data_IF_336125713152
#
_entry.id   IF_336125713152
#
_cell.length_a   1.000
_cell.length_b   1.000
_cell.length_c   1.000
_cell.angle_alpha   90.00
_cell.angle_beta   90.00
_cell.angle_gamma   90.00
#
_symmetry.space_group_name_H-M   'P 1'
#
loop_
_entity.id
_entity.type
_entity.pdbx_description
1 polymer ?
#
# COMPACT_ATOMS: atom_id res chain seq x y z
N UNK A 1 9.54 -15.30 32.41
CA UNK A 1 9.22 -14.10 32.13
C UNK A 1 7.71 -14.12 31.91
N UNK A 2 6.69 -12.98 32.58
CA UNK A 2 5.26 -13.32 31.77
C UNK A 2 5.30 -11.97 30.79
N UNK A 3 4.30 -12.30 29.47
CA UNK A 3 4.14 -11.29 29.23
C UNK A 3 2.98 -9.87 30.10
N UNK A 4 3.77 -8.75 29.59
CA UNK A 4 2.80 -7.51 30.13
C UNK A 4 1.18 -7.43 29.56
N UNK A 5 0.30 -7.43 30.53
CA UNK A 5 -1.07 -7.62 29.81
C UNK A 5 -1.17 -5.89 29.37
N UNK A 6 -1.96 -6.27 28.17
CA UNK A 6 -1.99 -4.23 28.24
C UNK A 6 -3.16 -4.09 29.16
N UNK A 7 -3.39 -3.10 29.30
CA UNK A 7 -4.59 -2.49 29.98
C UNK A 7 -5.80 -2.03 29.70
N UNK A 8 -7.29 -1.95 29.71
CA UNK A 8 -8.32 -2.14 28.75
C UNK A 8 -8.07 -0.60 27.73
N UNK A 9 -7.40 0.46 28.30
CA UNK A 9 -6.93 1.80 27.71
C UNK A 9 -6.24 1.29 26.48
N UNK A 10 -4.94 0.83 26.72
CA UNK A 10 -3.91 0.00 25.94
C UNK A 10 -4.73 -0.59 24.94
N UNK A 11 -5.35 -1.42 25.31
CA UNK A 11 -6.16 -2.15 24.20
C UNK A 11 -6.76 -1.64 22.84
N UNK A 12 -8.09 -0.37 24.09
CA UNK A 12 -8.31 0.33 22.91
C UNK A 12 -7.76 1.35 22.08
N UNK A 13 -6.91 1.81 22.48
CA UNK A 13 -5.64 2.87 21.74
C UNK A 13 -5.52 1.71 20.53
N UNK A 14 -5.00 0.38 21.06
CA UNK A 14 -4.48 -0.49 19.69
C UNK A 14 -5.11 -0.59 18.70
N UNK A 15 -6.56 -1.05 18.75
CA UNK A 15 -7.80 -1.29 18.16
C UNK A 15 -7.75 -0.17 17.19
N UNK A 16 -7.77 1.31 18.16
CA UNK A 16 -8.04 2.72 17.45
C UNK A 16 -7.41 3.05 16.44
N UNK A 17 -5.92 2.70 16.60
CA UNK A 17 -4.95 2.57 15.10
C UNK A 17 -4.83 1.89 14.74
N UNK A 18 -5.37 0.42 14.65
CA UNK A 18 -5.78 -0.70 13.94
C UNK A 18 -6.61 -0.33 13.06
N UNK A 19 -7.60 0.04 13.86
CA UNK A 19 -8.99 0.79 12.73
C UNK A 19 -8.94 1.90 11.54
N UNK A 20 -7.88 2.66 12.02
CA UNK A 20 -7.49 3.66 11.22
C UNK A 20 -6.69 3.30 10.29
N UNK A 21 -5.54 2.57 10.91
CA UNK A 21 -4.67 1.89 9.66
C UNK A 21 -5.63 1.05 8.28
N UNK A 22 -6.35 0.52 8.69
CA UNK A 22 -7.05 0.15 7.75
C UNK A 22 -8.36 0.90 7.22
N UNK A 23 -8.55 1.81 7.25
CA UNK A 23 -9.77 2.98 6.88
C UNK A 23 -8.69 3.74 6.10
N UNK A 24 -7.11 3.94 6.55
CA UNK A 24 -6.61 5.28 5.58
C UNK A 24 -6.05 4.16 4.12
N UNK A 25 -5.85 2.55 4.21
CA UNK A 25 -5.51 2.04 3.10
C UNK A 25 -6.41 1.89 2.13
N UNK A 26 -7.98 1.90 2.98
CA UNK A 26 -9.07 1.37 1.95
C UNK A 26 -8.84 2.44 1.56
N UNK A 27 -9.07 3.86 2.23
CA UNK A 27 -9.76 5.06 1.41
C UNK A 27 -8.90 5.67 0.65
N UNK A 28 -7.30 5.26 0.40
CA UNK A 28 -6.26 5.27 -0.62
C UNK A 28 -6.45 4.27 -1.78
N UNK A 29 -7.17 3.18 -1.74
CA UNK A 29 -7.25 2.36 -2.81
C UNK A 29 -8.29 2.58 -3.27
N UNK A 30 -9.39 3.30 -2.92
CA UNK A 30 -10.54 3.43 -3.60
C UNK A 30 -10.11 4.80 -3.89
N UNK A 31 -9.57 5.65 -3.91
CA UNK A 31 -8.97 6.77 -4.51
C UNK A 31 -7.81 6.55 -5.68
N UNK A 32 -7.20 5.72 -5.46
CA UNK A 32 -6.06 5.39 -6.48
C UNK A 32 -7.52 4.61 -7.79
N UNK A 33 -8.01 3.92 -7.10
CA UNK A 33 -8.74 3.54 -7.97
C UNK A 33 -9.39 3.71 -9.62
N UNK A 34 -10.31 5.20 -8.36
CA UNK A 34 -11.45 5.59 -9.07
C UNK A 34 -10.87 6.82 -9.75
N UNK A 35 -9.29 6.91 -9.99
CA UNK A 35 -8.70 8.00 -10.89
C UNK A 35 -8.41 9.15 -10.19
N UNK A 36 -8.84 9.07 -8.51
CA UNK A 36 -8.25 10.89 -7.50
C UNK A 36 -6.96 10.40 -7.40
N UNK A 37 -6.21 9.54 -7.37
CA UNK A 37 -4.90 9.78 -6.69
C UNK A 37 -4.14 9.45 -7.87
N UNK A 38 -3.23 9.60 -8.03
CA UNK A 38 -1.76 9.55 -9.30
C UNK A 38 -1.19 8.45 -8.15
N UNK A 39 -0.44 7.70 -8.81
CA UNK A 39 0.70 6.62 -8.14
C UNK A 39 1.85 7.73 -7.65
N UNK A 40 1.95 8.67 -8.29
CA UNK A 40 3.05 9.65 -7.07
C UNK A 40 2.52 10.07 -6.18
N UNK A 41 1.12 10.62 -6.03
CA UNK A 41 0.67 10.77 -4.68
C UNK A 41 0.67 9.70 -3.42
N UNK A 42 0.13 8.51 -4.56
CA UNK A 42 0.25 7.37 -3.27
C UNK A 42 1.55 6.89 -2.88
N UNK A 43 2.70 7.54 -3.82
CA UNK A 43 4.23 6.84 -2.88
C UNK A 43 4.26 8.31 -2.02
N UNK A 44 4.16 9.48 -2.41
CA UNK A 44 4.13 10.68 -1.18
C UNK A 44 3.54 10.31 0.05
N UNK A 45 2.00 9.23 -0.04
CA UNK A 45 1.73 9.24 1.41
C UNK A 45 2.10 7.82 1.87
N UNK A 46 2.98 6.86 1.08
CA UNK A 46 3.91 5.47 1.99
C UNK A 46 4.65 6.15 2.47
N UNK A 47 5.26 6.88 1.80
CA UNK A 47 6.80 7.62 2.50
C UNK A 47 6.30 8.11 4.10
N UNK A 48 5.10 9.26 4.09
CA UNK A 48 4.86 9.54 5.61
C UNK A 48 3.82 8.71 6.29
N UNK A 49 2.87 7.88 5.48
CA UNK A 49 1.97 7.41 6.56
C UNK A 49 2.47 5.67 6.31
N UNK A 50 3.21 4.78 7.79
CA UNK A 50 3.21 3.62 8.07
C UNK A 50 2.43 2.81 7.32
N UNK A 51 0.86 3.33 7.76
CA UNK A 51 0.27 2.14 6.96
C UNK A 51 0.13 1.81 5.83
N UNK A 52 0.37 3.03 5.35
CA UNK A 52 0.45 3.07 3.56
C UNK A 52 1.63 2.37 3.11
N UNK A 53 2.65 2.48 3.69
CA UNK A 53 3.76 2.34 3.24
C UNK A 53 4.31 1.00 3.54
N UNK A 54 3.73 0.23 4.21
CA UNK A 54 3.42 -1.09 4.94
C UNK A 54 2.23 -2.13 3.82
N UNK A 55 1.51 -1.34 2.93
CA UNK A 55 0.63 -2.00 2.00
C UNK A 55 1.75 -2.75 0.91
N UNK A 56 1.17 -3.86 0.31
CA UNK A 56 2.27 -4.37 -0.67
C UNK A 56 1.76 -4.14 -1.88
N UNK A 57 2.57 -3.82 -3.02
CA UNK A 57 2.23 -2.87 -4.76
C UNK A 57 1.30 -4.17 -4.85
N UNK A 58 1.26 -5.68 -4.62
CA UNK A 58 0.42 -6.46 -5.58
C UNK A 58 -1.06 -5.72 -5.22
N UNK A 59 -1.25 -5.51 -4.29
CA UNK A 59 -2.70 -5.23 -3.95
C UNK A 59 -3.50 -4.31 -4.17
N UNK A 60 -2.52 -3.35 -4.33
CA UNK A 60 -2.62 -1.70 -5.00
C UNK A 60 -2.86 -2.14 -6.44
N UNK A 61 -1.98 -2.18 -6.52
CA UNK A 61 -2.16 -2.34 -8.17
C UNK A 61 -3.49 -3.27 -8.54
N UNK A 62 -3.86 -4.54 -8.07
CA UNK A 62 -5.42 -5.40 -8.06
C UNK A 62 -6.64 -4.46 -7.77
N UNK A 63 -6.24 -3.28 -7.15
CA UNK A 63 -7.52 -2.56 -7.32
C UNK A 63 -7.90 -2.14 -8.70
N UNK A 64 -7.01 -1.55 -9.35
CA UNK A 64 -7.37 -1.18 -11.03
C UNK A 64 -8.23 -2.67 -11.44
N UNK A 65 -9.02 -1.68 -12.49
CA UNK A 65 -9.89 -2.66 -12.93
C UNK A 65 -9.47 -3.60 -13.96
N UNK A 66 -9.55 -4.70 -14.25
CA UNK A 66 -9.03 -5.51 -14.88
C UNK A 66 -7.62 -6.46 -14.45
N UNK A 67 -7.16 -5.96 -13.48
CA UNK A 67 -5.78 -6.41 -12.86
C UNK A 67 -6.27 -7.11 -12.02
N UNK A 68 -5.98 -8.29 -12.29
CA UNK A 68 -5.93 -9.51 -11.15
C UNK A 68 -4.56 -9.84 -10.56
N UNK A 69 -4.10 -10.88 -9.95
CA UNK A 69 -3.21 -11.52 -9.10
C UNK A 69 -2.13 -11.46 -10.42
N UNK A 70 -2.26 -12.16 -10.94
CA UNK A 70 -1.73 -12.65 -12.05
C UNK A 70 -1.27 -11.76 -13.16
N UNK A 71 -1.67 -10.59 -13.27
CA UNK A 71 -1.51 -9.54 -14.29
C UNK A 71 -0.30 -8.85 -13.31
N UNK A 72 -1.06 -8.64 -11.65
CA UNK A 72 -0.06 -7.89 -10.96
C UNK A 72 0.54 -8.33 -11.10
N UNK A 73 1.51 -9.46 -11.07
CA UNK A 73 2.56 -9.82 -10.53
C UNK A 73 3.10 -9.77 -12.58
N UNK A 74 2.75 -9.35 -13.39
CA UNK A 74 3.01 -9.55 -14.61
C UNK A 74 3.72 -8.13 -14.63
N UNK A 75 2.84 -7.51 -14.14
CA UNK A 75 3.24 -5.32 -14.10
C UNK A 75 4.24 -5.21 -13.40
N UNK A 76 4.87 -6.05 -12.04
CA UNK A 76 5.56 -5.94 -11.16
C UNK A 76 7.21 -6.49 -11.41
N UNK A 77 7.39 -7.92 -12.50
CA UNK A 77 7.96 -7.93 -13.18
C UNK A 77 8.93 -7.07 -14.08
N UNK A 78 7.94 -6.77 -14.48
CA UNK A 78 7.89 -5.41 -15.55
C UNK A 78 9.06 -4.24 -15.36
N UNK A 79 8.88 -4.56 -13.82
CA UNK A 79 9.01 -3.17 -13.70
C UNK A 79 10.46 -3.30 -12.57
N UNK A 80 10.61 -4.63 -12.44
CA UNK A 80 11.70 -5.23 -11.37
C UNK A 80 11.49 -4.98 -10.21
N UNK A 81 10.26 -5.71 -9.76
CA UNK A 81 9.53 -5.28 -8.59
C UNK A 81 9.52 -6.83 -8.22
N UNK A 82 9.89 -7.16 -6.77
CA UNK A 82 9.68 -8.36 -6.29
C UNK A 82 8.22 -8.60 -5.52
N UNK A 83 7.70 -9.67 -6.01
CA UNK A 83 6.07 -9.94 -5.62
C UNK A 83 5.67 -9.53 -4.13
N UNK A 84 6.69 -9.73 -2.85
CA UNK A 84 6.83 -9.17 -1.81
C UNK A 84 6.87 -8.10 -1.37
N UNK A 85 7.21 -7.01 -2.91
CA UNK A 85 7.62 -5.77 -1.86
C UNK A 85 6.65 -4.52 -1.31
N UNK A 86 6.73 -4.10 -0.37
CA UNK A 86 6.00 -3.15 -0.42
C UNK A 86 5.83 -1.83 -0.76
N UNK A 87 5.02 -0.55 -0.76
CA UNK A 87 4.97 0.44 -1.48
C UNK A 87 6.59 1.58 -1.08
N UNK A 88 6.50 1.41 0.07
CA UNK A 88 7.45 1.88 1.18
C UNK A 88 9.01 1.88 0.79
N UNK A 89 9.19 0.37 0.40
CA UNK A 89 10.10 -0.40 -0.28
C UNK A 89 10.97 -0.08 -1.64
N UNK A 90 10.06 0.42 -2.42
CA UNK A 90 10.24 0.70 -3.41
C UNK A 90 11.07 1.76 -4.11
N UNK A 91 12.08 1.20 -4.67
CA UNK A 91 13.28 2.24 -5.04
C UNK A 91 12.63 3.39 -6.02
N UNK A 92 13.36 4.53 -6.56
CA UNK A 92 13.14 5.46 -7.12
C UNK A 92 12.78 4.76 -8.24
N UNK A 93 13.37 3.87 -9.04
CA UNK A 93 13.49 3.75 -10.38
C UNK A 93 12.08 2.46 -10.26
N UNK A 94 12.36 2.11 -9.48
CA UNK A 94 11.12 0.76 -9.40
C UNK A 94 9.82 1.68 -9.39
N UNK A 95 10.04 2.88 -8.73
CA UNK A 95 8.71 4.31 -8.98
C UNK A 95 8.36 5.03 -10.13
N UNK A 96 8.88 5.23 -10.98
CA UNK A 96 9.21 5.19 -11.57
C UNK A 96 8.58 4.80 -12.75
N UNK A 97 8.97 3.57 -13.12
CA UNK A 97 9.23 2.32 -14.01
C UNK A 97 7.19 2.65 -13.56
N UNK A 98 6.61 1.62 -12.63
CA UNK A 98 5.52 1.60 -12.46
C UNK A 98 4.62 2.90 -12.90
N UNK A 99 5.15 4.38 -12.38
CA UNK A 99 4.35 5.62 -13.25
C UNK A 99 4.05 4.98 -14.60
N UNK A 100 5.07 5.33 -15.06
CA UNK A 100 5.21 5.15 -16.49
C UNK A 100 4.32 3.71 -17.70
N UNK A 101 4.58 2.84 -16.53
CA UNK A 101 3.49 1.92 -17.27
C UNK A 101 2.33 1.63 -16.90
N UNK A 102 1.84 2.16 -15.47
CA UNK A 102 0.09 2.56 -15.58
C UNK A 102 -0.05 3.80 -16.02
N UNK A 103 0.45 4.61 -16.08
CA UNK A 103 0.07 5.91 -16.94
C UNK A 103 -0.43 6.67 -15.94
N UNK A 104 -0.35 6.44 -14.72
CA UNK A 104 -1.73 7.71 -13.94
C UNK A 104 -0.93 7.73 -12.55
#
# INVERSE_FOLDING_TARGET
MALKELSAAEREAARSKALQARTARADLKESFRSGKSSLESVFAAADEDAAIGRMRTVDLLQTLQGVGEVRAGKIMESCGISPNRRLRGLGRRQREALIAYIGR
#
